data_IF_983872164331
#
_entry.id   IF_983872164331
#
_cell.length_a   1.000
_cell.length_b   1.000
_cell.length_c   1.000
_cell.angle_alpha   90.00
_cell.angle_beta   90.00
_cell.angle_gamma   90.00
#
_symmetry.space_group_name_H-M   'P 1'
#
loop_
_entity.id
_entity.type
_entity.pdbx_description
1 polymer ?
#
# COMPACT_ATOMS: atom_id res chain seq x y z
N UNK A 1 0.97 -43.12 -72.25
CA UNK A 1 0.01 -43.84 -71.95
C UNK A 1 -0.36 -44.44 -70.77
N UNK A 2 -1.61 -44.76 -70.05
CA UNK A 2 -2.18 -44.83 -69.07
C UNK A 2 -2.92 -43.74 -68.19
N UNK A 3 -4.02 -43.58 -68.05
CA UNK A 3 -4.83 -42.78 -67.37
C UNK A 3 -5.49 -43.51 -66.19
N UNK A 4 -5.00 -42.91 -64.63
CA UNK A 4 -5.96 -43.62 -63.86
C UNK A 4 -6.41 -42.27 -63.35
N UNK A 5 -8.03 -42.27 -63.16
CA UNK A 5 -8.89 -41.87 -62.54
C UNK A 5 -8.76 -42.12 -61.45
N UNK A 6 -9.50 -41.22 -60.33
CA UNK A 6 -9.97 -41.87 -58.69
C UNK A 6 -9.77 -40.72 -58.16
N UNK A 7 -10.68 -40.13 -58.04
CA UNK A 7 -12.04 -40.11 -56.40
C UNK A 7 -11.38 -38.66 -55.69
N UNK A 8 -12.45 -38.18 -56.08
CA UNK A 8 -12.76 -36.96 -55.31
C UNK A 8 -13.11 -37.44 -53.76
N UNK A 9 -12.47 -37.18 -52.42
CA UNK A 9 -12.96 -37.03 -51.34
C UNK A 9 -13.28 -36.03 -50.39
N UNK A 10 -14.37 -35.29 -50.47
CA UNK A 10 -15.03 -34.19 -49.92
C UNK A 10 -15.36 -34.44 -49.02
N UNK A 11 -14.15 -34.67 -47.86
CA UNK A 11 -14.53 -34.88 -46.27
C UNK A 11 -14.77 -33.25 -45.53
N UNK A 12 -15.67 -32.80 -45.68
CA UNK A 12 -16.64 -31.60 -44.87
C UNK A 12 -16.19 -32.23 -43.23
N UNK A 13 -15.35 -31.63 -42.63
CA UNK A 13 -15.17 -31.75 -41.65
C UNK A 13 -15.94 -30.53 -40.83
N UNK A 14 -17.25 -30.77 -40.94
CA UNK A 14 -17.60 -29.56 -40.33
C UNK A 14 -17.09 -29.20 -38.48
N UNK A 15 -16.62 -28.25 -38.51
CA UNK A 15 -15.94 -27.81 -37.00
C UNK A 15 -16.87 -26.95 -36.44
N UNK A 16 -17.82 -28.14 -35.37
CA UNK A 16 -18.80 -27.08 -34.49
C UNK A 16 -17.91 -26.33 -33.21
N UNK A 17 -17.91 -25.08 -33.64
CA UNK A 17 -17.27 -24.24 -32.91
C UNK A 17 -19.09 -24.21 -31.66
N UNK A 18 -18.50 -24.89 -30.71
CA UNK A 18 -18.84 -24.64 -29.60
C UNK A 18 -18.83 -23.81 -28.66
N UNK A 19 -19.16 -22.71 -29.07
CA UNK A 19 -19.05 -20.84 -28.33
C UNK A 19 -19.37 -21.91 -26.96
N UNK A 20 -18.51 -21.44 -26.08
CA UNK A 20 -18.24 -21.40 -24.48
C UNK A 20 -18.95 -19.98 -24.52
N UNK A 21 -19.91 -19.45 -24.59
CA UNK A 21 -19.79 -17.83 -24.38
C UNK A 21 -19.97 -18.08 -22.67
N UNK A 22 -19.19 -17.68 -21.92
CA UNK A 22 -18.77 -17.04 -20.89
C UNK A 22 -19.85 -16.50 -20.02
N UNK A 23 -20.83 -16.60 -19.90
CA UNK A 23 -21.81 -15.56 -19.64
C UNK A 23 -21.25 -15.00 -18.62
N UNK A 24 -20.23 -13.82 -18.53
CA UNK A 24 -19.77 -13.08 -17.05
C UNK A 24 -20.87 -12.68 -16.66
N UNK A 25 -21.20 -13.24 -15.92
CA UNK A 25 -22.42 -12.27 -15.03
C UNK A 25 -21.65 -11.31 -14.54
N UNK A 26 -21.88 -9.80 -15.02
CA UNK A 26 -21.87 -8.72 -14.44
C UNK A 26 -23.17 -8.90 -13.20
N UNK A 27 -22.44 -8.85 -12.11
CA UNK A 27 -22.96 -8.61 -11.04
C UNK A 27 -22.74 -7.56 -10.54
N UNK A 28 -23.84 -6.86 -11.09
CA UNK A 28 -24.17 -5.32 -10.76
C UNK A 28 -23.78 -4.73 -9.42
N UNK A 29 -23.48 -5.30 -8.32
CA UNK A 29 -23.23 -5.41 -7.07
C UNK A 29 -21.62 -5.11 -6.99
N UNK A 30 -21.10 -4.16 -7.45
CA UNK A 30 -19.66 -3.79 -8.01
C UNK A 30 -19.50 -2.76 -6.45
N UNK A 31 -19.58 -3.42 -5.41
CA UNK A 31 -19.11 -2.99 -3.98
C UNK A 31 -17.91 -4.39 -3.86
N UNK A 32 -17.18 -3.34 -4.68
CA UNK A 32 -15.73 -3.98 -4.26
C UNK A 32 -15.83 -4.13 -2.20
N UNK A 33 -15.92 -5.77 -1.95
CA UNK A 33 -15.97 -5.43 -0.06
C UNK A 33 -14.64 -5.69 0.02
N UNK A 34 -14.20 -4.81 -0.36
CA UNK A 34 -12.40 -4.66 0.03
C UNK A 34 -12.35 -4.15 1.43
N UNK A 35 -11.80 -5.49 2.02
CA UNK A 35 -11.25 -5.06 3.59
C UNK A 35 -10.23 -4.00 3.63
N UNK A 36 -10.23 -2.85 4.32
CA UNK A 36 -9.63 -1.50 4.47
C UNK A 36 -9.30 -2.21 5.70
N UNK A 37 -7.58 -1.55 5.98
CA UNK A 37 -6.83 -1.62 6.90
C UNK A 37 -6.73 -0.08 7.45
N UNK A 38 -7.10 0.36 8.12
CA UNK A 38 -6.93 1.76 8.76
C UNK A 38 -5.89 1.76 10.34
N UNK A 39 -4.67 2.34 10.31
CA UNK A 39 -3.63 2.60 11.36
C UNK A 39 -3.00 3.80 11.73
N UNK A 40 -2.52 4.50 12.65
CA UNK A 40 -1.94 5.51 13.20
C UNK A 40 -0.83 5.77 14.17
N UNK A 41 0.21 6.65 13.78
CA UNK A 41 0.87 6.81 14.58
C UNK A 41 0.61 8.36 15.23
N UNK A 42 0.30 7.89 16.96
CA UNK A 42 0.34 6.85 17.28
C UNK A 42 -0.72 6.01 17.22
N UNK A 43 -0.76 5.06 17.74
CA UNK A 43 -2.46 4.05 17.77
C UNK A 43 -3.18 4.59 18.34
N UNK A 44 -4.33 4.01 18.55
CA UNK A 44 -5.58 4.13 19.54
C UNK A 44 -5.88 5.45 19.16
N UNK A 45 -6.14 5.94 17.85
CA UNK A 45 -6.86 6.94 17.80
C UNK A 45 -8.43 6.51 17.19
N UNK A 46 -9.41 7.19 17.71
CA UNK A 46 -11.08 6.47 17.11
C UNK A 46 -11.11 7.45 16.21
N UNK A 47 -11.80 6.17 15.22
CA UNK A 47 -12.02 6.39 13.93
C UNK A 47 -13.53 6.70 13.76
N UNK A 48 -13.90 8.19 13.01
CA UNK A 48 -15.56 7.87 12.55
C UNK A 48 -15.39 8.23 11.16
N UNK A 49 -16.67 7.26 10.72
CA UNK A 49 -17.21 7.76 9.34
C UNK A 49 -17.87 8.75 9.38
N UNK A 50 -17.88 9.68 8.26
CA UNK A 50 -18.68 10.76 7.86
C UNK A 50 -18.38 11.86 8.78
N UNK A 51 -17.47 11.71 9.97
CA UNK A 51 -17.71 12.77 11.01
C UNK A 51 -18.23 11.88 12.19
N UNK A 52 -19.46 11.22 12.34
CA UNK A 52 -20.36 10.60 13.26
C UNK A 52 -20.04 9.94 13.58
N UNK A 53 -20.33 8.55 13.24
CA UNK A 53 -20.33 7.05 13.31
C UNK A 53 -19.19 6.29 13.55
N UNK A 54 -18.64 6.40 14.93
CA UNK A 54 -17.84 5.34 15.41
C UNK A 54 -17.25 4.20 14.95
N UNK A 55 -16.32 3.81 14.31
CA UNK A 55 -15.88 2.63 13.91
C UNK A 55 -14.68 1.88 14.70
N UNK A 56 -14.32 2.29 15.48
CA UNK A 56 -13.59 2.02 16.57
C UNK A 56 -12.17 2.50 16.58
N UNK A 57 -11.42 1.56 17.37
CA UNK A 57 -9.70 2.63 17.46
C UNK A 57 -8.78 1.80 16.64
N UNK A 58 -7.66 2.96 15.85
CA UNK A 58 -6.96 2.03 14.98
C UNK A 58 -5.62 1.44 16.26
N UNK A 59 -5.00 0.44 15.78
CA UNK A 59 -5.04 -0.18 14.20
C UNK A 59 -6.66 -0.67 13.98
N UNK A 60 -7.39 -0.30 13.13
CA UNK A 60 -8.57 -1.31 12.76
C UNK A 60 -8.31 -1.82 11.53
N UNK A 61 -8.74 -3.37 11.36
CA UNK A 61 -8.34 -4.38 10.61
C UNK A 61 -9.51 -4.92 10.02
N UNK A 62 -9.61 -5.05 9.04
CA UNK A 62 -10.76 -5.91 7.98
C UNK A 62 -12.22 -5.08 8.34
N UNK A 63 -12.06 -3.87 8.02
CA UNK A 63 -12.97 -2.53 8.12
C UNK A 63 -13.73 -2.91 6.93
N UNK A 64 -15.03 -3.17 6.82
CA UNK A 64 -16.28 -3.02 5.72
C UNK A 64 -17.00 -1.72 5.19
N UNK A 65 -16.71 -1.04 4.73
CA UNK A 65 -17.56 0.21 4.55
C UNK A 65 -17.96 0.60 3.32
N UNK A 66 -19.32 0.46 3.06
CA UNK A 66 -19.67 1.10 1.93
C UNK A 66 -19.38 2.20 1.45
N UNK A 67 -18.54 1.92 -0.18
CA UNK A 67 -17.71 3.21 -0.44
C UNK A 67 -18.69 3.97 -1.77
N UNK A 68 -19.25 5.08 -0.91
CA UNK A 68 -19.71 6.28 -1.83
C UNK A 68 -18.33 6.91 -2.21
N UNK A 69 -18.81 7.78 -3.62
CA UNK A 69 -17.37 8.83 -4.07
C UNK A 69 -16.94 9.65 -2.95
N UNK A 70 -17.51 10.37 -2.20
CA UNK A 70 -16.96 10.87 -0.95
C UNK A 70 -16.99 11.04 0.26
N UNK A 71 -16.69 9.63 0.87
CA UNK A 71 -16.37 8.62 1.40
C UNK A 71 -15.74 9.15 2.70
N UNK A 72 -15.64 9.55 3.71
CA UNK A 72 -14.35 10.17 4.40
C UNK A 72 -14.72 9.76 5.48
N UNK A 73 -13.43 9.32 6.49
CA UNK A 73 -12.96 9.36 8.03
C UNK A 73 -11.99 10.33 8.63
N UNK A 74 -12.81 10.38 9.92
CA UNK A 74 -12.24 11.67 10.41
C UNK A 74 -11.25 10.32 11.73
N UNK A 75 -9.96 10.39 12.02
CA UNK A 75 -9.30 10.37 13.27
C UNK A 75 -9.12 10.92 14.10
N UNK A 76 -9.72 10.75 15.43
CA UNK A 76 -9.21 11.37 16.19
C UNK A 76 -8.62 11.00 17.66
N UNK A 77 -7.71 11.68 17.86
CA UNK A 77 -6.95 11.48 19.41
C UNK A 77 -6.17 12.54 19.99
N UNK A 78 -6.60 12.77 21.43
CA UNK A 78 -6.38 13.36 22.77
C UNK A 78 -4.66 13.52 22.61
N UNK A 79 -4.55 15.16 22.55
CA UNK A 79 -3.75 16.16 22.19
C UNK A 79 -2.77 15.59 20.75
N UNK A 80 -3.54 15.58 19.61
CA UNK A 80 -3.30 15.74 18.36
C UNK A 80 -4.31 16.49 17.60
N UNK A 81 -4.13 16.91 16.45
CA UNK A 81 -4.86 17.15 15.61
C UNK A 81 -6.01 16.80 14.84
N UNK A 82 -7.02 16.56 14.70
CA UNK A 82 -8.04 15.98 13.61
C UNK A 82 -7.75 15.51 12.22
N UNK A 83 -7.88 14.35 12.08
CA UNK A 83 -7.26 14.10 10.76
C UNK A 83 -8.34 13.56 9.72
N UNK A 84 -8.68 14.34 8.71
CA UNK A 84 -9.49 13.88 7.67
C UNK A 84 -8.86 13.00 6.59
N UNK A 85 -9.55 11.59 6.20
CA UNK A 85 -9.35 11.03 5.14
C UNK A 85 -9.90 10.43 4.22
N UNK A 86 -10.10 11.20 3.10
CA UNK A 86 -10.94 10.22 1.88
C UNK A 86 -10.26 8.55 1.74
N UNK A 87 -11.49 7.92 1.49
CA UNK A 87 -11.27 6.34 1.60
C UNK A 87 -10.83 5.94 0.36
N UNK A 88 -9.92 5.69 0.46
CA UNK A 88 -9.24 4.81 -1.14
C UNK A 88 -9.15 3.32 -0.87
N UNK A 89 -8.33 3.04 -0.36
CA UNK A 89 -7.47 1.08 0.18
C UNK A 89 -7.09 1.32 1.53
N UNK A 90 -5.79 0.89 1.98
CA UNK A 90 -5.07 1.17 2.77
C UNK A 90 -4.56 2.40 3.47
N UNK A 91 -4.91 2.60 4.40
CA UNK A 91 -4.24 3.93 5.04
C UNK A 91 -3.80 3.84 6.65
N UNK A 92 -2.36 4.10 6.68
CA UNK A 92 -1.74 4.71 7.62
C UNK A 92 -1.24 5.71 7.99
N UNK A 93 -2.18 6.70 8.93
CA UNK A 93 -1.60 8.01 9.09
C UNK A 93 -0.78 8.81 10.18
N UNK A 94 0.21 9.17 10.29
CA UNK A 94 1.27 9.82 11.02
C UNK A 94 0.27 10.89 11.62
N UNK A 95 -0.35 11.15 12.99
CA UNK A 95 -1.13 12.30 13.54
C UNK A 95 0.03 13.36 13.98
N UNK A 96 -0.62 14.47 13.89
CA UNK A 96 -0.17 15.75 14.42
C UNK A 96 -0.26 16.43 15.82
N UNK A 97 0.66 16.28 16.83
CA UNK A 97 0.14 16.65 18.05
C UNK A 97 0.10 18.29 17.88
N UNK A 98 -1.47 18.47 19.03
CA UNK A 98 -1.74 19.78 18.72
C UNK A 98 -0.81 20.64 19.57
N UNK A 99 0.21 20.36 20.53
CA UNK A 99 1.71 20.97 20.76
C UNK A 99 2.80 20.31 20.87
N UNK A 100 3.51 20.56 20.08
CA UNK A 100 4.70 19.76 19.67
C UNK A 100 6.09 20.68 19.78
N UNK A 101 7.00 20.18 20.32
CA UNK A 101 8.02 21.03 20.08
C UNK A 101 8.62 20.77 19.16
N UNK A 102 9.48 22.11 18.42
CA UNK A 102 10.07 21.83 17.20
C UNK A 102 10.99 20.57 16.68
N UNK A 103 11.20 19.87 17.58
CA UNK A 103 11.62 18.45 17.32
C UNK A 103 11.29 17.80 17.40
N UNK A 104 9.18 17.31 17.77
CA UNK A 104 8.65 16.68 17.73
C UNK A 104 8.04 16.90 16.54
N UNK A 105 8.15 18.16 15.94
CA UNK A 105 7.68 18.22 14.36
C UNK A 105 8.51 18.06 13.12
N UNK A 106 10.01 18.13 13.59
CA UNK A 106 10.92 17.64 12.38
C UNK A 106 10.45 15.82 12.81
N UNK A 107 10.68 15.12 13.72
CA UNK A 107 10.69 14.00 13.97
C UNK A 107 9.47 13.44 13.03
N UNK A 108 7.80 14.02 13.14
CA UNK A 108 6.54 13.41 12.75
C UNK A 108 6.69 13.42 11.26
N UNK A 109 7.56 14.94 10.74
CA UNK A 109 7.93 14.82 9.24
C UNK A 109 8.63 13.95 8.81
N UNK A 110 9.50 13.75 9.30
CA UNK A 110 10.30 12.80 8.97
C UNK A 110 9.98 11.52 9.08
N UNK A 111 8.99 11.09 9.87
CA UNK A 111 8.00 9.67 10.25
C UNK A 111 6.95 9.54 8.47
N UNK A 112 6.38 10.88 8.21
CA UNK A 112 5.78 11.11 7.85
C UNK A 112 6.66 10.70 5.59
N UNK A 113 7.73 11.21 5.46
CA UNK A 113 8.77 11.57 4.31
C UNK A 113 9.14 9.85 4.48
N UNK A 114 9.19 9.05 5.47
CA UNK A 114 9.76 7.88 5.19
C UNK A 114 8.25 6.98 4.58
N UNK A 115 7.20 6.87 5.39
CA UNK A 115 6.26 6.38 5.21
C UNK A 115 5.99 6.75 3.73
N UNK A 116 5.74 8.03 3.33
CA UNK A 116 5.29 8.33 1.69
C UNK A 116 6.11 7.36 0.96
N UNK A 117 7.76 7.55 0.91
CA UNK A 117 8.80 6.62 0.25
C UNK A 117 8.34 5.32 0.53
N UNK A 118 7.89 4.51 1.61
CA UNK A 118 7.69 3.25 1.54
C UNK A 118 6.46 3.03 1.64
N UNK A 119 5.53 3.45 1.06
CA UNK A 119 3.69 3.10 1.00
C UNK A 119 3.71 3.52 -0.51
N UNK A 120 3.95 4.98 -0.72
CA UNK A 120 3.52 5.35 -2.13
C UNK A 120 4.62 5.10 -2.93
N UNK A 121 5.75 4.80 -2.99
CA UNK A 121 6.59 4.50 -4.06
C UNK A 121 7.64 3.43 -3.54
N UNK A 122 6.84 2.54 -3.13
CA UNK A 122 7.41 0.57 -2.68
C UNK A 122 8.11 0.45 -3.74
N UNK A 123 7.29 0.61 -5.24
CA UNK A 123 7.42 -0.43 -6.44
C UNK A 123 9.24 0.16 -6.69
N UNK A 124 9.17 1.85 -6.63
CA UNK A 124 10.68 2.00 -7.18
C UNK A 124 11.86 2.31 -5.85
N UNK A 125 11.25 2.06 -4.96
CA UNK A 125 11.87 2.00 -3.45
C UNK A 125 12.75 -0.05 -3.82
N UNK A 126 11.58 -0.52 -3.63
CA UNK A 126 12.28 -2.13 -4.36
C UNK A 126 12.90 -2.26 -5.28
N UNK A 127 12.56 -1.11 -6.60
CA UNK A 127 13.43 -1.76 -7.68
C UNK A 127 14.94 -1.01 -7.01
N UNK A 128 15.12 0.26 -6.75
CA UNK A 128 16.03 0.72 -6.37
C UNK A 128 16.86 -0.44 -5.48
N UNK A 129 16.75 -0.95 -4.25
CA UNK A 129 16.99 -1.33 -3.73
C UNK A 129 17.89 -2.66 -4.22
N UNK A 130 17.12 -3.60 -5.51
CA UNK A 130 17.59 -4.28 -6.06
C UNK A 130 18.77 -4.16 -6.81
N UNK A 131 19.01 -3.04 -7.29
CA UNK A 131 19.81 -2.26 -7.90
C UNK A 131 21.18 -1.98 -7.42
N UNK A 132 20.77 -1.42 -5.76
CA UNK A 132 21.67 -0.70 -5.17
C UNK A 132 21.77 0.33 -4.98
N UNK A 133 21.03 1.36 -6.05
CA UNK A 133 21.43 2.71 -6.10
C UNK A 133 19.44 2.88 -6.86
N UNK A 134 19.66 4.76 -6.70
CA UNK A 134 18.64 5.17 -7.52
C UNK A 134 17.54 6.16 -6.55
N UNK A 135 16.94 6.97 -7.28
CA UNK A 135 17.06 8.64 -6.35
C UNK A 135 16.11 8.55 -4.98
N UNK A 136 14.74 7.26 -5.24
CA UNK A 136 14.05 7.03 -3.92
C UNK A 136 14.79 6.20 -2.94
N UNK A 137 16.00 5.30 -3.49
CA UNK A 137 17.01 4.94 -1.94
C UNK A 137 17.95 6.07 -1.50
N UNK A 138 18.35 6.71 -2.69
CA UNK A 138 19.04 7.67 -1.96
C UNK A 138 18.13 9.32 -0.90
N UNK A 139 16.93 9.32 -1.44
CA UNK A 139 16.07 10.22 -0.77
C UNK A 139 15.44 9.30 0.39
N UNK A 140 15.16 8.06 0.93
CA UNK A 140 15.35 7.18 1.93
C UNK A 140 16.42 7.66 3.09
N UNK A 141 17.71 6.73 2.41
CA UNK A 141 19.25 6.97 3.37
C UNK A 141 19.14 8.59 3.61
N UNK A 142 18.75 9.40 3.06
CA UNK A 142 19.26 10.54 3.12
C UNK A 142 17.92 11.16 4.57
N UNK A 143 16.60 10.85 4.31
CA UNK A 143 15.71 10.67 5.29
C UNK A 143 15.95 10.07 6.72
N UNK A 144 16.55 8.90 6.51
CA UNK A 144 16.71 7.87 7.27
C UNK A 144 17.73 8.53 8.02
N UNK A 145 18.99 10.03 7.73
CA UNK A 145 20.22 10.66 8.48
C UNK A 145 21.01 9.39 8.00
N UNK A 146 21.25 8.30 7.09
CA UNK A 146 22.32 7.58 6.97
C UNK A 146 23.50 8.31 7.13
N UNK A 147 24.81 8.04 7.67
CA UNK A 147 26.10 8.64 6.70
C UNK A 147 26.64 8.05 5.67
N UNK A 148 27.65 8.55 4.74
CA UNK A 148 27.71 8.27 3.76
C UNK A 148 28.61 7.02 3.40
N UNK A 149 29.25 6.76 4.65
CA UNK A 149 30.12 5.64 4.65
C UNK A 149 29.26 4.54 5.63
N UNK A 150 28.60 4.82 6.33
CA UNK A 150 27.19 3.50 6.93
C UNK A 150 26.18 3.10 5.37
N UNK A 151 25.88 3.94 4.62
CA UNK A 151 25.30 3.34 3.21
C UNK A 151 25.39 2.28 2.36
N UNK A 152 26.19 1.88 2.29
CA UNK A 152 26.22 0.08 2.10
C UNK A 152 25.89 -0.76 3.15
N UNK A 153 25.89 -0.43 4.10
CA UNK A 153 25.11 -1.35 5.77
C UNK A 153 23.47 -1.24 5.33
N UNK A 154 23.55 -0.22 5.72
CA UNK A 154 21.69 0.22 5.39
C UNK A 154 21.31 -0.02 3.99
N UNK A 155 21.65 -0.17 3.23
CA UNK A 155 21.25 -1.09 1.82
C UNK A 155 20.92 -2.67 2.30
N UNK A 156 22.26 -2.91 2.66
CA UNK A 156 22.04 -4.14 2.68
C UNK A 156 20.72 -4.68 3.55
N UNK A 157 20.60 -4.11 4.42
CA UNK A 157 19.56 -4.09 5.91
C UNK A 157 18.66 -3.49 5.55
N UNK A 158 18.34 -2.89 4.44
CA UNK A 158 16.46 -2.85 3.70
C UNK A 158 16.19 -3.25 2.95
N UNK A 159 17.29 -4.15 2.23
CA UNK A 159 17.13 -5.69 1.61
C UNK A 159 16.73 -6.95 1.91
N UNK A 160 17.36 -6.37 3.06
CA UNK A 160 16.67 -7.86 4.24
C UNK A 160 15.60 -7.81 4.51
N UNK A 161 15.22 -6.49 4.94
CA UNK A 161 14.04 -5.63 5.48
C UNK A 161 12.53 -5.99 4.33
N UNK A 162 12.82 -5.41 3.02
CA UNK A 162 11.90 -5.72 2.24
C UNK A 162 11.62 -6.98 1.81
N UNK A 163 12.92 -8.28 1.53
CA UNK A 163 12.68 -9.28 1.66
C UNK A 163 11.69 -10.64 2.79
N UNK A 164 11.98 -9.81 4.43
CA UNK A 164 11.12 -10.34 4.99
C UNK A 164 9.31 -9.51 4.97
N UNK A 165 8.92 -8.99 4.31
CA UNK A 165 8.16 -7.58 4.77
C UNK A 165 6.95 -8.62 4.41
N UNK A 166 5.80 -8.66 4.54
CA UNK A 166 4.57 -9.25 3.81
C UNK A 166 3.78 -8.15 3.09
N UNK A 167 3.95 -6.61 3.16
CA UNK A 167 3.83 -5.40 2.54
C UNK A 167 4.21 -4.51 2.65
N UNK A 168 3.68 -3.62 2.17
CA UNK A 168 4.65 -1.79 1.91
C UNK A 168 4.46 -1.55 3.25
N UNK A 169 3.50 -1.90 4.09
CA UNK A 169 3.25 -1.41 5.46
C UNK A 169 4.04 -2.00 6.51
N UNK A 170 4.08 -3.66 6.44
CA UNK A 170 5.34 -4.12 7.28
C UNK A 170 6.19 -3.79 7.14
N UNK A 171 7.21 -3.32 6.45
CA UNK A 171 8.21 -2.71 5.30
C UNK A 171 8.11 -1.24 6.28
N UNK A 172 7.56 -0.53 5.71
CA UNK A 172 7.81 0.62 6.29
C UNK A 172 7.85 0.92 7.99
N UNK A 173 6.83 -0.12 8.75
CA UNK A 173 6.83 0.34 10.27
C UNK A 173 8.85 -0.44 10.37
N UNK A 174 9.05 -1.81 10.11
CA UNK A 174 10.31 -2.43 10.01
C UNK A 174 11.46 -1.16 10.05
N UNK A 175 11.20 -0.49 8.45
CA UNK A 175 12.73 0.71 8.50
C UNK A 175 12.42 1.58 9.42
N UNK A 176 11.27 1.71 9.97
CA UNK A 176 11.44 2.84 10.91
C UNK A 176 11.44 2.56 12.33
N UNK A 177 11.37 1.15 12.61
CA UNK A 177 11.84 0.54 14.00
C UNK A 177 13.20 -0.09 13.90
N UNK A 178 13.62 -0.49 12.85
CA UNK A 178 15.47 -0.34 12.48
C UNK A 178 16.07 0.76 12.41
N UNK A 179 15.93 1.86 12.08
CA UNK A 179 16.70 3.08 11.89
C UNK A 179 16.11 4.23 12.97
N UNK A 180 15.34 3.87 13.96
CA UNK A 180 15.08 4.10 15.16
C UNK A 180 14.38 5.67 14.69
N UNK A 181 13.58 5.64 13.88
CA UNK A 181 13.00 6.99 13.35
C UNK A 181 11.53 7.06 14.39
N UNK A 182 11.52 6.23 14.84
CA UNK A 182 9.93 6.09 16.02
C UNK A 182 10.14 6.41 16.81
N UNK A 183 8.81 6.94 17.72
CA UNK A 183 8.57 7.32 19.24
C UNK A 183 9.53 7.99 20.55
N UNK A 184 8.14 9.09 19.84
CA UNK A 184 7.89 9.69 21.67
C UNK A 184 6.47 9.22 22.15
N UNK A 185 6.44 8.23 21.98
CA UNK A 185 4.95 7.93 23.12
C UNK A 185 5.83 6.93 23.75
#
# INVERSE_FOLDING_TARGET
MRRIRGVLCLIIMGIVFAGCTSAVSMDSKGGLDRKMRITSDPPGAEVFLMGSIPLGETPLLDVQIDRTPNTFVILKKEGYVDHNLLLKQHYHVVLNPRKASREQREQVARMKTVRNLTLIGYSEVQQNLAVGQGEYLASLLATLRVPESEQGNAIRQLQELIADSADPLDFSDKVLERFHVSRFW
#
